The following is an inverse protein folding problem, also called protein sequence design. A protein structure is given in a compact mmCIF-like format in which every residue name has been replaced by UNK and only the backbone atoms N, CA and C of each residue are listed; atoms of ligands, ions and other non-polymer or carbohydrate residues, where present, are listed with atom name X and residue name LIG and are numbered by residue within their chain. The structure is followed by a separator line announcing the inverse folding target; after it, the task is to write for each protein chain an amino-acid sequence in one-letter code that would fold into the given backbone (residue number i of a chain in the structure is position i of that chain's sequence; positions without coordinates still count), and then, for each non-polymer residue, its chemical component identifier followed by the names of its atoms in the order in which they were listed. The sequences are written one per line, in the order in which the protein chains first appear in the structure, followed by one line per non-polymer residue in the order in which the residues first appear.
data_IF_555415014218
#
_entry.id   IF_555415014218
#
_cell.length_a   1.000
_cell.length_b   1.000
_cell.length_c   1.000
_cell.angle_alpha   90.00
_cell.angle_beta   90.00
_cell.angle_gamma   90.00
#
_symmetry.space_group_name_H-M   'P 1'
#
loop_
_entity.id
_entity.type
_entity.pdbx_description
1 polymer ?
#
# COMPACT_ATOMS: atom_id res chain seq x y z
N UNK A 1 18.07 0.10 -3.22
CA UNK A 1 16.59 1.03 -3.41
C UNK A 1 16.99 2.54 -3.90
N UNK A 2 16.49 2.76 -5.31
CA UNK A 2 16.30 3.78 -6.09
C UNK A 2 15.50 4.57 -4.80
N UNK A 3 16.18 5.86 -5.08
CA UNK A 3 15.59 7.38 -4.35
C UNK A 3 15.63 8.45 -5.18
N UNK A 4 14.17 9.20 -5.60
CA UNK A 4 13.96 9.79 -5.96
C UNK A 4 13.11 10.79 -5.38
N UNK A 5 14.32 12.48 -5.45
CA UNK A 5 13.82 13.65 -4.36
C UNK A 5 13.49 14.37 -5.08
N UNK A 6 12.51 15.03 -4.78
CA UNK A 6 11.68 15.98 -5.48
C UNK A 6 11.39 17.13 -4.48
N UNK A 7 11.20 18.60 -5.09
CA UNK A 7 10.97 19.71 -4.53
C UNK A 7 9.84 19.55 -3.10
N UNK A 8 8.91 18.91 -3.36
CA UNK A 8 7.80 19.11 -2.45
C UNK A 8 6.45 17.85 -2.63
N UNK A 9 5.50 17.72 -1.25
CA UNK A 9 4.27 16.73 -1.49
C UNK A 9 3.57 17.04 -2.72
N UNK A 10 3.43 17.85 -3.50
CA UNK A 10 2.57 17.88 -4.79
C UNK A 10 3.51 17.22 -6.26
N UNK A 11 4.74 17.82 -5.93
CA UNK A 11 5.62 16.93 -6.87
C UNK A 11 5.74 15.52 -6.29
N UNK A 12 6.02 15.34 -5.26
CA UNK A 12 6.26 13.98 -5.03
C UNK A 12 4.72 13.10 -5.52
N UNK A 13 3.69 13.57 -5.01
CA UNK A 13 2.44 12.87 -5.18
C UNK A 13 2.21 12.40 -6.86
N UNK A 14 2.43 13.46 -7.82
CA UNK A 14 2.48 13.43 -9.55
C UNK A 14 3.44 12.28 -9.80
N UNK A 15 4.43 12.70 -9.37
CA UNK A 15 5.75 11.56 -9.63
C UNK A 15 5.18 10.05 -9.56
N UNK A 16 5.08 9.75 -8.12
CA UNK A 16 4.15 8.94 -7.75
C UNK A 16 3.33 8.57 -8.44
N UNK A 17 2.43 9.17 -8.95
CA UNK A 17 0.82 8.94 -10.19
C UNK A 17 1.75 8.12 -11.07
N UNK A 18 2.60 8.97 -11.67
CA UNK A 18 3.14 8.92 -13.04
C UNK A 18 4.27 7.41 -13.29
N UNK A 19 4.79 7.32 -12.05
CA UNK A 19 5.31 5.69 -11.87
C UNK A 19 4.15 4.76 -11.65
N UNK A 20 3.03 4.79 -10.91
CA UNK A 20 1.99 3.73 -11.13
C UNK A 20 1.54 3.85 -12.52
N UNK A 21 1.23 4.67 -13.60
CA UNK A 21 0.79 4.29 -14.55
C UNK A 21 1.62 3.97 -15.58
N UNK A 22 2.69 4.14 -15.61
CA UNK A 22 3.66 3.38 -16.51
C UNK A 22 4.04 2.04 -16.12
N UNK A 23 4.12 2.03 -14.40
CA UNK A 23 3.48 0.26 -14.21
C UNK A 23 2.45 -0.48 -14.37
N UNK A 24 1.10 0.22 -14.23
CA UNK A 24 -0.04 -0.13 -14.74
C UNK A 24 -0.24 -0.39 -16.30
N UNK A 25 0.61 0.44 -17.32
CA UNK A 25 0.66 0.06 -18.79
C UNK A 25 1.38 -1.32 -18.94
N UNK A 26 2.90 -1.02 -18.35
CA UNK A 26 3.73 -2.68 -18.46
C UNK A 26 3.06 -3.67 -17.89
N UNK A 27 2.74 -3.94 -16.73
CA UNK A 27 1.94 -4.79 -16.02
C UNK A 27 0.67 -5.58 -17.71
N UNK A 28 -0.52 -4.93 -17.34
CA UNK A 28 -1.18 -5.22 -18.48
C UNK A 28 -0.84 -5.48 -19.80
N UNK A 29 -0.03 -4.89 -19.90
CA UNK A 29 0.74 -5.37 -21.98
C UNK A 29 1.48 -6.38 -21.98
N UNK A 30 2.19 -6.61 -20.73
CA UNK A 30 2.77 -8.34 -20.20
C UNK A 30 1.93 -9.40 -20.01
N UNK A 31 0.79 -9.24 -18.83
CA UNK A 31 0.32 -9.86 -18.59
C UNK A 31 -1.32 -10.38 -18.48
N UNK A 32 -2.06 -9.08 -19.19
CA UNK A 32 -3.27 -8.40 -19.42
C UNK A 32 -4.22 -7.92 -18.62
N UNK A 33 -3.32 -7.66 -16.79
CA UNK A 33 -3.96 -7.41 -16.26
C UNK A 33 -3.19 -6.61 -14.84
N UNK A 34 -3.35 -5.35 -14.19
CA UNK A 34 -2.30 -4.77 -12.97
C UNK A 34 -3.32 -4.94 -11.66
N UNK A 35 -2.43 -5.80 -10.90
CA UNK A 35 -2.58 -6.36 -9.27
C UNK A 35 -1.86 -4.97 -8.79
N UNK A 36 -2.48 -4.10 -8.08
CA UNK A 36 -1.78 -2.60 -7.25
C UNK A 36 -2.72 -2.98 -5.91
N UNK A 37 -1.61 -2.95 -4.81
CA UNK A 37 -1.68 -2.62 -3.42
C UNK A 37 -1.66 -1.58 -3.11
N UNK A 38 -2.42 -0.64 -2.47
CA UNK A 38 -2.56 1.17 -1.86
C UNK A 38 -2.52 1.20 -0.14
N UNK A 39 -1.70 1.63 0.34
CA UNK A 39 -1.63 2.24 1.60
C UNK A 39 -2.98 3.14 2.01
N UNK A 40 -3.23 3.87 2.87
CA UNK A 40 -3.84 4.96 3.30
C UNK A 40 -3.03 6.08 3.64
N UNK A 41 -3.35 7.39 3.86
CA UNK A 41 -2.36 8.66 4.43
C UNK A 41 -2.52 9.55 3.66
N UNK A 42 -2.16 10.79 4.19
CA UNK A 42 -2.36 12.40 3.56
C UNK A 42 -1.33 12.29 2.11
N UNK A 43 -0.18 11.93 2.11
CA UNK A 43 0.17 11.59 0.31
C UNK A 43 -0.14 10.97 -0.29
N UNK A 44 -0.85 9.43 0.24
CA UNK A 44 -1.49 8.57 -0.69
C UNK A 44 -2.80 9.14 -1.41
N UNK A 45 -3.29 9.75 -0.72
CA UNK A 45 -4.59 10.38 -1.16
C UNK A 45 -3.96 11.71 -2.18
N UNK A 46 -3.70 12.77 -2.24
CA UNK A 46 -3.35 13.33 -3.13
C UNK A 46 -2.73 12.37 -4.62
N UNK A 47 -1.46 11.22 -4.41
CA UNK A 47 -0.83 10.80 -5.05
C UNK A 47 -2.05 9.75 -6.17
N UNK A 48 -3.53 9.76 -5.66
CA UNK A 48 -4.44 8.63 -5.99
C UNK A 48 -5.35 9.91 -6.78
N UNK A 49 -5.04 11.59 -6.24
CA UNK A 49 -6.31 12.30 -7.13
C UNK A 49 -5.42 12.40 -8.17
N UNK A 50 -4.21 12.53 -8.02
CA UNK A 50 -3.44 12.86 -9.27
C UNK A 50 -3.72 11.27 -10.30
N UNK A 51 -3.59 10.28 -9.87
CA UNK A 51 -3.17 9.39 -10.33
C UNK A 51 -4.66 8.98 -11.23
N UNK A 52 -5.85 9.58 -11.01
CA UNK A 52 -7.46 9.73 -11.53
C UNK A 52 -7.34 10.76 -12.45
N UNK A 53 -6.46 11.25 -12.86
CA UNK A 53 -6.14 12.46 -13.61
C UNK A 53 -5.37 12.07 -15.06
N UNK A 54 -4.32 11.27 -14.75
CA UNK A 54 -3.81 9.91 -15.95
C UNK A 54 -4.66 8.93 -16.85
N UNK A 55 -3.93 8.84 -17.86
CA UNK A 55 -4.49 7.62 -18.58
C UNK A 55 -3.90 6.63 -18.18
N UNK A 56 -4.89 5.68 -17.68
CA UNK A 56 -4.75 4.28 -16.50
C UNK A 56 -5.44 3.30 -17.36
N UNK A 57 -5.02 1.72 -17.54
CA UNK A 57 -5.95 1.24 -18.07
C UNK A 57 -6.73 0.31 -16.99
N UNK A 58 -7.69 1.35 -16.32
CA UNK A 58 -8.77 1.03 -15.53
C UNK A 58 -9.69 -0.36 -15.58
N UNK A 59 -9.65 -0.39 -16.80
CA UNK A 59 -11.14 -2.05 -16.68
C UNK A 59 -10.08 -2.92 -16.43
N UNK A 60 -8.78 -2.77 -16.96
CA UNK A 60 -7.27 -4.04 -16.45
C UNK A 60 -7.24 -4.18 -14.92
N UNK A 61 -7.37 -2.85 -13.95
CA UNK A 61 -6.37 -3.02 -13.11
C UNK A 61 -7.69 -3.27 -12.28
N UNK A 62 -6.84 -4.15 -11.20
CA UNK A 62 -7.60 -4.96 -9.61
C UNK A 62 -6.63 -3.80 -8.46
N UNK A 63 -7.76 -3.73 -7.83
CA UNK A 63 -7.34 -2.25 -6.71
C UNK A 63 -7.45 -3.11 -5.40
N UNK A 64 -6.36 -3.30 -4.55
CA UNK A 64 -6.28 -4.03 -3.44
C UNK A 64 -5.76 -2.83 -1.98
N UNK A 65 -6.02 -3.41 -1.32
CA UNK A 65 -5.74 -2.49 0.08
C UNK A 65 -4.31 -3.06 0.77
N UNK A 66 -3.72 -2.28 1.52
CA UNK A 66 -2.56 -2.97 2.11
C UNK A 66 -2.74 -3.40 3.41
N UNK A 67 -3.50 -2.46 3.98
CA UNK A 67 -4.11 -2.37 5.47
C UNK A 67 -5.38 -1.88 5.18
N UNK A 68 -6.49 -1.84 6.62
CA UNK A 68 -7.34 -1.41 7.20
C UNK A 68 -8.06 -1.53 8.40
N UNK A 69 -8.19 0.10 8.71
CA UNK A 69 -8.65 -0.44 10.29
C UNK A 69 -10.07 -0.65 10.31
N UNK A 70 -10.47 -1.79 11.56
CA UNK A 70 -11.64 -2.19 11.92
C UNK A 70 -12.12 -1.19 12.63
N UNK A 71 -13.55 -0.80 11.33
CA UNK A 71 -14.46 0.45 11.40
C UNK A 71 -15.14 0.82 11.06
N UNK A 72 -16.64 0.88 11.37
CA UNK A 72 -17.63 1.00 10.23
C UNK A 72 -17.37 1.44 8.84
N UNK A 73 -18.55 1.32 7.72
CA UNK A 73 -18.41 1.72 6.31
C UNK A 73 -18.46 3.40 6.71
N UNK A 74 -17.72 4.38 5.53
CA UNK A 74 -17.84 5.61 5.77
C UNK A 74 -16.96 6.01 7.09
N UNK A 75 -16.77 5.42 7.47
CA UNK A 75 -15.92 5.87 8.84
C UNK A 75 -14.14 6.98 8.61
N UNK A 76 -13.95 7.88 9.16
CA UNK A 76 -12.98 8.75 8.60
C UNK A 76 -11.77 8.34 8.94
N UNK A 77 -11.66 7.18 10.17
CA UNK A 77 -10.53 6.56 10.36
C UNK A 77 -10.38 5.41 8.79
N UNK A 78 -11.04 5.07 8.13
CA UNK A 78 -11.29 3.94 7.28
C UNK A 78 -10.51 4.55 5.76
N UNK A 79 -9.57 3.53 5.32
CA UNK A 79 -8.68 3.72 4.59
C UNK A 79 -9.56 3.76 3.15
N UNK A 80 -10.28 2.97 2.83
CA UNK A 80 -11.68 3.01 2.10
C UNK A 80 -12.14 4.41 1.50
N UNK A 81 -12.54 4.83 2.84
CA UNK A 81 -13.69 5.83 2.21
C UNK A 81 -12.36 6.86 2.15
N UNK A 82 -11.36 7.14 1.96
CA UNK A 82 -10.48 8.20 1.51
C UNK A 82 -10.03 7.67 -0.11
N UNK A 83 -9.67 5.95 -0.07
CA UNK A 83 -9.98 5.73 -1.42
C UNK A 83 -10.73 6.04 -2.40
N UNK A 84 -12.02 5.42 -1.94
CA UNK A 84 -13.74 6.28 -2.17
C UNK A 84 -13.58 7.86 -3.18
N UNK A 85 -12.94 8.98 -2.18
CA UNK A 85 -12.84 10.28 -2.50
C UNK A 85 -11.94 10.67 -3.23
N UNK A 86 -10.81 10.24 -3.19
CA UNK A 86 -9.39 10.56 -3.86
C UNK A 86 -9.32 9.84 -5.45
N UNK A 87 -9.93 8.84 -5.17
CA UNK A 87 -9.97 8.02 -6.66
C UNK A 87 -11.23 7.10 -7.14
N UNK A 88 -11.72 6.86 -6.42
CA UNK A 88 -13.04 5.99 -7.00
C UNK A 88 -14.35 6.73 -6.98
N UNK A 89 -14.11 7.84 -6.94
CA UNK A 89 -15.42 8.83 -7.54
C UNK A 89 -15.07 9.88 -8.30
N UNK A 90 -13.93 9.31 -9.36
CA UNK A 90 -13.05 9.67 -10.66
C UNK A 90 -12.91 8.59 -11.58
N UNK A 91 -13.18 7.32 -11.29
CA UNK A 91 -12.55 6.49 -12.42
C UNK A 91 -13.23 5.59 -12.10
N UNK A 92 -13.74 4.55 -13.22
CA UNK A 92 -14.53 3.20 -12.80
C UNK A 92 -13.54 2.29 -13.22
N UNK A 93 -13.45 1.01 -11.91
CA UNK A 93 -12.94 -0.07 -12.46
C UNK A 93 -13.62 -1.05 -13.29
N UNK A 94 -12.77 -2.25 -13.91
CA UNK A 94 -13.87 -3.11 -14.01
C UNK A 94 -14.55 -3.86 -13.65
N UNK A 95 -15.62 -4.79 -13.54
CA UNK A 95 -16.49 -5.20 -12.51
C UNK A 95 -15.72 -5.94 -11.62
N UNK A 96 -15.69 -6.19 -10.39
CA UNK A 96 -15.50 -7.26 -9.20
C UNK A 96 -14.06 -6.54 -9.38
N UNK A 97 -13.02 -5.84 -9.58
CA UNK A 97 -12.20 -5.19 -9.58
C UNK A 97 -11.24 -4.46 -8.28
N UNK A 98 -12.37 -4.13 -7.54
CA UNK A 98 -12.23 -3.53 -6.31
C UNK A 98 -12.16 -4.33 -5.20
N UNK A 99 -11.05 -4.57 -4.55
CA UNK A 99 -11.12 -5.59 -3.58
C UNK A 99 -10.99 -5.20 -1.79
N UNK A 100 -11.75 -4.62 -1.60
CA UNK A 100 -11.83 -4.03 -0.35
C UNK A 100 -11.20 -5.35 0.99
N UNK A 101 -10.72 -4.66 2.24
CA UNK A 101 -10.36 -5.76 3.05
C UNK A 101 -11.81 -5.76 3.73
N UNK A 102 -12.44 -6.92 4.27
CA UNK A 102 -13.48 -7.17 4.99
C UNK A 102 -13.83 -7.09 6.29
N UNK A 103 -13.06 -5.89 6.95
CA UNK A 103 -12.89 -5.52 8.24
C UNK A 103 -14.52 -5.17 8.80
N UNK A 104 -15.80 -5.14 8.28
CA UNK A 104 -17.43 -5.50 9.24
C UNK A 104 -17.10 -7.11 8.89
N UNK A 105 -16.56 -8.12 8.77
CA UNK A 105 -17.34 -8.86 8.82
C UNK A 105 -17.48 -9.80 10.20
N UNK A 106 -18.53 -10.26 10.53
CA UNK A 106 -18.50 -10.75 11.80
C UNK A 106 -17.20 -11.72 12.39
N UNK A 107 -17.00 -12.06 11.41
CA UNK A 107 -15.57 -13.03 12.12
C UNK A 107 -14.68 -12.36 11.19
N UNK A 108 -13.72 -11.62 11.77
CA UNK A 108 -12.33 -10.80 11.12
C UNK A 108 -11.56 -12.02 10.47
N UNK A 109 -11.34 -12.86 11.82
CA UNK A 109 -9.97 -13.90 10.99
C UNK A 109 -10.52 -15.10 9.59
N UNK A 110 -11.93 -15.27 9.42
CA UNK A 110 -12.00 -15.35 8.27
C UNK A 110 -12.86 -14.53 7.43
N UNK A 111 -12.30 -13.25 7.29
CA UNK A 111 -12.54 -12.15 6.88
C UNK A 111 -10.94 -11.97 6.37
N UNK A 112 -10.39 -12.15 7.12
CA UNK A 112 -8.77 -11.83 6.60
C UNK A 112 -8.27 -13.55 5.58
N UNK A 113 -9.32 -14.71 5.93
CA UNK A 113 -8.56 -15.22 5.14
C UNK A 113 -9.22 -15.45 3.82
N UNK A 114 -10.96 -15.14 3.77
CA UNK A 114 -11.23 -14.49 2.64
C UNK A 114 -10.63 -13.66 1.57
N UNK A 115 -9.94 -12.44 1.88
CA UNK A 115 -9.01 -11.92 1.46
C UNK A 115 -8.01 -12.09 0.86
N UNK A 116 -7.43 -13.25 1.72
CA UNK A 116 -6.43 -13.79 1.12
C UNK A 116 -6.40 -14.85 -0.09
N UNK A 117 -7.38 -15.64 -0.29
CA UNK A 117 -8.23 -16.00 -1.33
C UNK A 117 -8.32 -15.17 -2.33
N UNK A 118 -9.04 -13.99 -2.27
CA UNK A 118 -9.35 -13.19 -3.58
C UNK A 118 -7.93 -12.78 -4.20
N UNK A 119 -7.00 -12.18 -3.28
CA UNK A 119 -5.46 -12.15 -3.47
C UNK A 119 -5.05 -13.14 -4.18
N UNK A 120 -5.16 -14.30 -3.81
CA UNK A 120 -4.67 -15.53 -4.70
C UNK A 120 -4.97 -16.07 -6.00
N UNK A 121 -6.60 -15.82 -6.31
CA UNK A 121 -7.19 -15.87 -7.29
C UNK A 121 -6.94 -14.95 -8.24
N UNK A 122 -6.77 -13.37 -8.24
CA UNK A 122 -6.15 -12.37 -8.94
C UNK A 122 -4.91 -12.47 -9.36
N UNK A 123 -4.07 -12.41 -8.42
CA UNK A 123 -2.47 -12.55 -8.23
C UNK A 123 -1.21 -14.16 -8.18
N UNK A 124 -2.45 -14.63 -8.51
CA UNK A 124 -1.71 -16.54 -8.07
C UNK A 124 -1.50 -16.55 -6.92
N UNK A 125 -0.79 -18.06 -6.80
CA UNK A 125 -0.47 -18.86 -5.58
C UNK A 125 1.19 -18.99 -5.82
N UNK A 126 1.97 -18.84 -4.62
CA UNK A 126 1.66 -17.50 -4.02
C UNK A 126 1.08 -16.47 -4.29
N UNK A 127 0.62 -15.83 -3.62
CA UNK A 127 -0.04 -14.17 -4.20
C UNK A 127 1.82 -12.97 -4.55
N UNK A 128 1.36 -12.55 -5.82
CA UNK A 128 2.67 -11.58 -6.13
C UNK A 128 1.41 -10.90 -6.94
N UNK A 129 1.89 -9.43 -6.19
CA UNK A 129 1.35 -8.20 -6.90
C UNK A 129 2.18 -7.34 -7.55
N UNK A 130 2.09 -6.94 -9.11
CA UNK A 130 2.84 -5.95 -9.78
C UNK A 130 3.32 -4.94 -9.06
N UNK A 131 2.29 -3.97 -8.21
CA UNK A 131 2.91 -2.84 -7.46
C UNK A 131 2.36 -2.88 -6.11
N UNK A 132 2.74 -2.97 -5.37
CA UNK A 132 2.11 -2.32 -3.26
C UNK A 132 2.98 -0.90 -3.43
N UNK A 133 1.85 -0.23 -3.13
CA UNK A 133 2.78 1.71 -2.20
C UNK A 133 2.05 0.82 -1.18
N UNK A 134 3.89 1.78 -0.24
CA UNK A 134 3.79 1.68 1.06
C UNK A 134 3.99 2.75 1.45
N UNK A 135 3.62 3.37 2.80
CA UNK A 135 3.58 4.64 3.64
C UNK A 135 4.33 4.47 4.70
N UNK A 136 5.25 5.71 5.15
CA UNK A 136 6.17 4.99 6.17
C UNK A 136 5.90 6.25 7.42
N UNK A 137 5.62 5.17 8.25
CA UNK A 137 5.30 5.91 9.98
C UNK A 137 6.36 6.53 10.60
N UNK A 138 5.93 7.61 12.18
CA UNK A 138 6.73 8.28 12.31
C UNK A 138 7.54 6.86 13.20
N UNK A 139 7.26 5.76 13.82
CA UNK A 139 8.00 4.82 14.59
C UNK A 139 8.29 3.81 13.54
N UNK A 140 8.10 3.75 12.26
CA UNK A 140 8.82 3.18 11.17
C UNK A 140 8.00 1.90 10.71
N UNK A 141 6.80 2.07 11.15
CA UNK A 141 5.54 1.38 10.90
C UNK A 141 5.86 1.39 9.36
N UNK A 142 5.29 0.22 8.79
CA UNK A 142 4.17 0.62 7.06
C UNK A 142 2.93 -0.50 7.15
N UNK A 143 2.34 -0.02 6.26
CA UNK A 143 1.24 -0.83 6.24
C UNK A 143 0.38 -0.94 7.85
N UNK A 144 -0.23 -1.85 8.36
CA UNK A 144 -0.29 -2.16 9.59
C UNK A 144 0.70 -2.88 10.39
N UNK A 145 1.65 -3.29 9.99
CA UNK A 145 2.91 -3.92 10.61
C UNK A 145 3.69 -2.79 11.71
N UNK A 146 3.40 -2.79 13.20
CA UNK A 146 3.67 -1.89 13.96
C UNK A 146 4.71 -2.19 14.76
N UNK A 147 5.77 -2.03 15.21
CA UNK A 147 7.13 -2.05 16.16
C UNK A 147 6.17 -2.73 17.29
N UNK A 148 6.72 -4.07 17.69
CA UNK A 148 6.35 -4.91 18.78
C UNK A 148 5.14 -5.34 18.97
N UNK A 149 4.52 -5.35 17.58
CA UNK A 149 3.13 -5.73 17.28
C UNK A 149 3.54 -7.26 16.82
N UNK A 150 2.75 -8.76 17.65
CA UNK A 150 3.00 -10.01 17.06
C UNK A 150 2.80 -10.25 15.37
N UNK A 151 1.77 -9.52 14.76
CA UNK A 151 1.65 -9.89 13.38
C UNK A 151 3.26 -9.71 12.31
N UNK A 152 4.07 -9.06 12.86
CA UNK A 152 5.70 -9.05 12.59
C UNK A 152 6.50 -10.99 12.46
N UNK A 153 5.77 -11.21 12.89
CA UNK A 153 5.91 -12.76 12.98
C UNK A 153 5.44 -13.67 12.08
N UNK A 154 4.08 -13.18 12.11
CA UNK A 154 3.33 -14.13 10.75
C UNK A 154 3.71 -14.15 9.40
N UNK A 155 4.15 -15.70 9.59
CA UNK A 155 5.15 -15.26 7.76
C UNK A 155 3.83 -16.90 7.45
N UNK A 156 3.18 -17.45 7.76
CA UNK A 156 2.53 -18.72 7.18
C UNK A 156 0.96 -17.84 6.45
N UNK A 157 0.61 -16.76 6.40
CA UNK A 157 -0.59 -16.06 6.70
C UNK A 157 -0.41 -15.23 5.12
N UNK A 158 -1.32 -14.97 4.47
CA UNK A 158 -0.89 -13.81 3.16
C UNK A 158 -1.39 -12.19 4.02
N UNK A 159 -2.25 -12.57 4.83
CA UNK A 159 -3.22 -11.48 5.34
C UNK A 159 -3.32 -11.88 6.80
N UNK A 160 -3.29 -11.27 7.85
CA UNK A 160 -3.39 -10.74 9.14
C UNK A 160 -4.19 -9.53 9.84
N UNK A 161 -4.41 -10.24 11.21
CA UNK A 161 -5.30 -9.21 12.37
C UNK A 161 -3.77 -8.77 12.55
N UNK A 162 -3.70 -7.46 12.83
CA UNK A 162 -3.05 -6.69 14.07
C UNK A 162 -3.35 -6.23 15.84
N UNK A 163 -2.90 -6.48 17.07
CA UNK A 163 -3.31 -5.64 17.98
C UNK A 163 -4.29 -4.43 17.87
N UNK A 164 -4.92 -3.76 18.82
CA UNK A 164 -5.22 -2.16 18.39
C UNK A 164 -3.63 -1.64 18.67
N UNK A 165 -4.03 -0.80 17.86
CA UNK A 165 -2.69 0.66 16.97
C UNK A 165 -3.79 1.90 17.29
N UNK A 166 -3.57 3.05 17.45
CA UNK A 166 -4.36 4.38 17.72
C UNK A 166 -5.96 3.85 17.82
N UNK A 167 -6.08 3.49 18.11
CA UNK A 167 -7.48 2.97 18.45
C UNK A 167 -8.26 2.14 18.07
N UNK A 168 -7.92 1.44 16.69
CA UNK A 168 -8.14 0.66 16.00
C UNK A 168 -7.77 -1.22 15.71
N UNK A 169 -8.03 -2.20 15.50
CA UNK A 169 -7.51 -3.24 15.39
C UNK A 169 -7.36 -3.05 13.83
N UNK A 170 -6.56 -3.53 13.18
CA UNK A 170 -6.56 -3.71 11.76
C UNK A 170 -6.56 -5.15 11.39
N UNK A 171 -6.44 -5.01 9.71
CA UNK A 171 -6.14 -5.72 9.15
C UNK A 171 -5.31 -5.30 8.03
N UNK A 172 -4.09 -6.20 7.28
CA UNK A 172 -2.93 -6.11 6.99
C UNK A 172 -2.35 -7.53 6.14
N UNK A 173 -1.61 -6.73 5.15
CA UNK A 173 -1.08 -7.74 4.30
C UNK A 173 0.37 -8.16 4.85
N UNK A 174 0.73 -9.17 4.47
CA UNK A 174 1.92 -9.86 5.81
C UNK A 174 3.42 -9.59 4.90
N UNK A 175 4.65 -9.72 5.78
CA UNK A 175 6.08 -9.50 4.85
C UNK A 175 6.07 -10.36 4.12
N UNK A 176 5.34 -11.91 3.78
CA UNK A 176 5.80 -12.43 2.98
C UNK A 176 4.74 -11.90 1.38
N UNK A 177 3.71 -11.31 1.56
CA UNK A 177 3.08 -10.43 0.59
C UNK A 177 4.18 -9.22 -0.20
N UNK A 178 4.38 -8.74 0.94
CA UNK A 178 5.25 -7.18 0.84
C UNK A 178 6.36 -7.60 -0.07
N UNK A 179 7.38 -8.80 0.51
CA UNK A 179 8.21 -8.99 -0.10
C UNK A 179 8.46 -9.65 -1.52
N UNK A 180 7.45 -10.07 -1.58
CA UNK A 180 7.45 -10.97 -3.12
C UNK A 180 6.23 -10.07 -4.40
N UNK A 181 6.26 -8.97 -3.85
CA UNK A 181 5.63 -7.88 -5.01
C UNK A 181 6.76 -7.63 -6.28
N UNK A 182 6.36 -7.38 -7.52
CA UNK A 182 6.94 -6.95 -8.32
C UNK A 182 7.82 -5.89 -8.36
N UNK A 183 7.08 -5.00 -7.60
CA UNK A 183 7.97 -3.66 -7.67
C UNK A 183 6.90 -3.11 -5.99
N UNK A 184 7.79 -2.01 -5.22
CA UNK A 184 7.55 -1.79 -4.34
C UNK A 184 7.48 -0.24 -4.19
N UNK A 185 6.60 0.91 -4.33
CA UNK A 185 6.63 2.21 -4.37
C UNK A 185 6.77 2.89 -2.68
N UNK A 186 7.84 3.32 -2.15
CA UNK A 186 7.23 4.42 -1.11
C UNK A 186 7.36 5.58 -1.78
N UNK A 187 6.38 5.69 -0.98
CA UNK A 187 5.68 7.65 -0.82
C UNK A 187 5.95 8.25 0.57
N UNK A 188 7.00 9.26 0.63
CA UNK A 188 7.49 9.96 1.77
C UNK A 188 8.01 11.27 1.69
N UNK A 189 6.86 12.12 2.66
CA UNK A 189 6.83 13.51 2.81
C UNK A 189 7.10 14.07 4.20
N UNK A 190 7.71 14.92 3.95
CA UNK A 190 7.42 15.74 5.70
C UNK A 190 9.26 15.32 6.33
N UNK A 191 9.40 16.77 6.97
CA UNK A 191 10.71 16.39 7.60
C UNK A 191 10.48 15.60 8.86
N UNK A 192 9.63 15.29 9.66
CA UNK A 192 9.15 13.95 10.27
C UNK A 192 9.55 12.67 10.12
N UNK A 193 9.75 12.85 8.63
CA UNK A 193 9.69 11.43 8.23
C UNK A 193 10.97 11.16 8.24
N UNK A 194 11.93 12.24 7.66
CA UNK A 194 13.62 11.92 7.58
C UNK A 194 14.33 11.32 8.39
N UNK A 195 14.27 11.09 9.63
CA UNK A 195 14.86 9.76 10.64
C UNK A 195 14.91 8.42 10.33
N UNK A 196 13.22 8.29 9.77
CA UNK A 196 12.96 6.86 9.27
C UNK A 196 13.15 6.32 8.38
N UNK A 197 13.00 7.21 7.21
CA UNK A 197 13.42 7.34 6.14
C UNK A 197 14.69 7.10 5.65
N UNK A 198 15.85 7.53 6.61
CA UNK A 198 17.31 7.25 6.71
C UNK A 198 17.61 5.54 6.94
N UNK A 199 16.72 5.19 8.03
CA UNK A 199 16.36 3.77 8.24
C UNK A 199 16.18 3.33 7.60
N UNK A 200 14.71 3.31 6.70
CA UNK A 200 14.61 2.61 5.40
C UNK A 200 15.82 2.45 4.22
N UNK A 201 15.95 3.79 4.12
CA UNK A 201 17.25 3.59 2.89
C UNK A 201 18.54 2.41 3.30
N UNK A 202 19.00 2.39 4.42
CA UNK A 202 19.98 1.22 4.92
C UNK A 202 19.24 -0.22 5.01
N UNK A 203 18.00 -0.41 5.06
CA UNK A 203 17.44 -1.60 5.19
C UNK A 203 17.71 -1.92 6.94
N UNK A 204 17.04 -0.94 7.69
CA UNK A 204 17.68 -1.40 9.03
C UNK A 204 16.64 -1.92 9.85
N UNK A 205 16.64 -3.71 9.99
CA UNK A 205 15.69 -4.29 10.50
C UNK A 205 14.98 -4.34 11.87
N UNK A 206 15.32 -3.39 12.38
CA UNK A 206 14.80 -2.36 13.72
C UNK A 206 13.77 -2.09 13.62
N UNK A 207 13.16 -1.65 12.14
CA UNK A 207 11.98 -0.94 11.98
C UNK A 207 11.29 -1.80 10.82
N UNK A 208 9.71 -1.88 11.26
CA UNK A 208 9.14 -2.85 9.91
C UNK A 208 9.18 -2.26 8.79
N UNK A 209 9.37 -1.29 7.89
CA UNK A 209 9.67 -0.32 7.06
C UNK A 209 10.91 -1.22 6.25
N UNK A 210 11.98 -1.09 6.68
CA UNK A 210 13.39 -1.55 6.83
C UNK A 210 13.68 -3.15 7.29
N UNK A 211 12.30 -3.82 7.16
CA UNK A 211 12.41 -5.34 7.00
C UNK A 211 11.99 -5.87 5.44
N UNK A 212 10.85 -4.90 4.87
CA UNK A 212 10.71 -5.12 3.69
C UNK A 212 11.67 -4.87 2.51
N UNK A 213 11.69 -6.15 1.81
CA UNK A 213 12.81 -6.44 0.76
C UNK A 213 12.71 -5.04 0.01
N UNK A 214 14.39 -4.53 -0.09
CA UNK A 214 14.42 -3.46 -0.92
C UNK A 214 14.70 -3.13 -2.41
N UNK A 215 15.04 -4.90 -2.91
CA UNK A 215 15.77 -5.06 -4.18
C UNK A 215 14.66 -4.21 -5.37
N UNK A 216 13.88 -4.65 -5.35
CA UNK A 216 12.43 -3.99 -5.97
C UNK A 216 11.80 -2.98 -5.80
N UNK A 217 12.48 -2.10 -5.10
CA UNK A 217 11.92 -0.76 -3.78
C UNK A 217 12.54 0.77 -4.88
N UNK A 218 11.70 1.20 -5.14
CA UNK A 218 11.30 3.21 -5.42
C UNK A 218 11.18 3.83 -4.33
N UNK A 219 11.88 4.87 -4.32
CA UNK A 219 11.49 5.70 -2.75
C UNK A 219 11.24 7.27 -3.42
N UNK A 220 10.30 7.53 -3.35
CA UNK A 220 9.58 8.57 -3.97
C UNK A 220 9.87 9.61 -2.90
N UNK A 221 10.21 10.33 -2.81
CA UNK A 221 10.36 11.46 -1.33
C UNK A 221 10.60 12.86 -1.52
N UNK A 222 10.02 14.40 -0.76
CA UNK A 222 9.82 15.29 -1.20
C UNK A 222 11.92 15.65 0.02
N UNK A 223 11.86 16.84 -0.31
CA UNK A 223 13.49 17.36 0.02
C UNK A 223 13.22 17.43 1.32
N UNK A 224 12.46 17.63 2.12
CA UNK A 224 11.94 18.13 3.64
C UNK A 224 12.38 16.60 4.74
N UNK A 225 11.63 15.40 3.27
CA UNK A 225 11.87 13.93 4.07
C UNK A 225 13.68 13.56 4.15
N UNK A 226 14.30 14.58 3.60
CA UNK A 226 15.60 13.90 3.17
C UNK A 226 16.79 14.70 3.59
N UNK A 227 16.24 15.80 3.93
CA UNK A 227 16.98 17.27 5.28
C UNK A 227 17.41 16.46 6.34
#
# INVERSE_FOLDING_TARGET
MKVDVLPDADAVAKRAAEFIADAAREAVAARGKFAFAVSGGRTPWRMLSALAALPMPWQETHLFQVDERVAPHGDPDRNLTHIGESLLARVTLGAGHLHAMPVEAPDLAAGAARYALELEAVTGKPPMLDLIHLGLGPDGHTASLVPNDPVLGVTGAAVALTAPYQGHPRMTLTFPVLDRARSVLWVVTGAEKGPMLSRLIKGDPRIPAGRVNGERAVIIADAAATD
#
